data_IF_221503844420
#
_entry.id   IF_221503844420
#
_cell.length_a   1.000
_cell.length_b   1.000
_cell.length_c   1.000
_cell.angle_alpha   90.00
_cell.angle_beta   90.00
_cell.angle_gamma   90.00
#
_symmetry.space_group_name_H-M   'P 1'
#
loop_
_entity.id
_entity.type
_entity.pdbx_description
1 polymer ?
#
# COMPACT_ATOMS: atom_id res chain seq x y z
N UNK A 1 1.76 -5.58 -0.04
CA UNK A 1 1.32 -4.91 1.31
C UNK A 1 0.25 -5.76 1.46
N UNK A 2 -0.45 -4.46 2.74
CA UNK A 2 -1.74 -4.90 3.25
C UNK A 2 -3.26 -5.16 2.34
N UNK A 3 -3.51 -4.00 1.34
CA UNK A 3 -4.43 -4.00 0.22
C UNK A 3 -4.33 -5.39 -0.72
N UNK A 4 -2.94 -5.78 -1.31
CA UNK A 4 -2.97 -6.94 -1.73
C UNK A 4 -3.38 -8.05 -1.50
N UNK A 5 -3.20 -8.35 -0.14
CA UNK A 5 -3.16 -9.90 0.86
C UNK A 5 -4.63 -9.69 1.07
N UNK A 6 -5.37 -8.62 1.22
CA UNK A 6 -6.71 -8.44 1.64
C UNK A 6 -7.51 -9.36 0.25
N UNK A 7 -6.88 -8.25 -0.60
CA UNK A 7 -7.82 -8.67 -2.04
C UNK A 7 -7.80 -10.09 -2.61
N UNK A 8 -6.67 -10.02 -2.11
CA UNK A 8 -5.93 -11.90 -2.40
C UNK A 8 -7.05 -12.81 -1.79
N UNK A 9 -6.87 -12.55 -0.71
CA UNK A 9 -7.70 -13.40 0.48
C UNK A 9 -9.01 -13.51 0.62
N UNK A 10 -9.68 -12.53 -0.05
CA UNK A 10 -11.30 -12.27 -0.61
C UNK A 10 -11.77 -13.60 -1.25
N UNK A 11 -10.52 -13.39 -2.74
CA UNK A 11 -10.45 -14.67 -3.74
C UNK A 11 -10.14 -15.69 -3.65
N UNK A 12 -9.59 -16.19 -2.49
CA UNK A 12 -9.15 -17.46 -1.79
C UNK A 12 -10.53 -18.14 -1.02
N UNK A 13 -10.96 -17.58 -0.14
CA UNK A 13 -12.01 -17.16 0.57
C UNK A 13 -13.36 -17.66 -0.83
N UNK A 14 -13.45 -16.73 -1.39
CA UNK A 14 -14.48 -17.07 -2.63
C UNK A 14 -14.51 -18.53 -3.09
N UNK A 15 -13.08 -18.83 -3.82
CA UNK A 15 -12.60 -19.74 -4.39
C UNK A 15 -12.65 -21.54 -3.86
N UNK A 16 -12.56 -21.28 -2.89
CA UNK A 16 -12.83 -22.32 -1.80
C UNK A 16 -13.73 -22.86 -1.30
N UNK A 17 -14.74 -21.91 -1.04
CA UNK A 17 -16.18 -21.98 -0.55
C UNK A 17 -17.19 -22.08 -1.93
N UNK A 18 -16.57 -22.45 -3.24
CA UNK A 18 -17.59 -22.92 -4.28
C UNK A 18 -16.39 -24.37 -4.57
N UNK A 19 -15.58 -25.21 -4.24
CA UNK A 19 -14.37 -25.96 -4.47
C UNK A 19 -13.28 -25.75 -5.49
N UNK A 20 -13.55 -24.59 -6.03
CA UNK A 20 -12.85 -24.10 -7.29
C UNK A 20 -11.13 -24.04 -7.36
N UNK A 21 -10.70 -25.13 -8.22
CA UNK A 21 -8.87 -25.32 -8.14
C UNK A 21 -8.83 -24.33 -8.82
N UNK A 22 -7.53 -23.81 -7.88
CA UNK A 22 -6.59 -22.30 -7.47
C UNK A 22 -5.38 -22.90 -7.29
N UNK A 23 -4.65 -21.76 -8.10
CA UNK A 23 -3.08 -21.33 -6.60
C UNK A 23 -3.28 -19.73 -6.83
N UNK A 24 -2.75 -19.05 -5.62
CA UNK A 24 -1.97 -17.49 -5.32
C UNK A 24 -0.60 -17.66 -5.37
N UNK A 25 -0.12 -16.61 -5.57
CA UNK A 25 1.13 -16.37 -5.95
C UNK A 25 1.23 -14.78 -5.22
N UNK A 26 1.94 -14.30 -4.34
CA UNK A 26 2.27 -13.17 -3.87
C UNK A 26 3.84 -12.55 -4.63
N UNK A 27 3.96 -11.90 -5.42
CA UNK A 27 5.19 -11.37 -5.99
C UNK A 27 6.34 -10.86 -4.45
N UNK A 28 7.77 -11.37 -4.86
CA UNK A 28 8.52 -10.94 -3.56
C UNK A 28 9.20 -9.68 -4.23
N UNK A 29 9.32 -8.72 -3.36
CA UNK A 29 10.07 -7.44 -3.98
C UNK A 29 11.38 -7.50 -4.48
N UNK A 30 12.38 -8.53 -3.62
CA UNK A 30 13.93 -8.61 -4.01
C UNK A 30 13.91 -9.84 -5.25
N UNK A 31 13.18 -10.85 -5.64
CA UNK A 31 13.24 -11.51 -6.46
C UNK A 31 12.70 -11.41 -7.91
N UNK A 32 11.26 -11.30 -7.56
CA UNK A 32 10.57 -11.01 -8.60
C UNK A 32 10.04 -8.99 -8.67
N UNK A 33 10.63 -8.28 -8.31
CA UNK A 33 10.34 -7.09 -8.32
C UNK A 33 8.86 -6.46 -7.70
N UNK A 34 8.53 -5.63 -8.17
CA UNK A 34 7.35 -4.86 -7.60
C UNK A 34 6.76 -5.21 -8.84
N UNK A 35 5.22 -5.73 -8.13
CA UNK A 35 3.71 -5.69 -9.60
C UNK A 35 4.32 -6.86 -10.25
N UNK A 36 3.40 -6.98 -11.29
CA UNK A 36 3.37 -7.98 -12.49
C UNK A 36 4.10 -7.46 -13.15
N UNK A 37 5.23 -8.89 -13.65
CA UNK A 37 5.71 -8.51 -14.71
C UNK A 37 6.40 -9.71 -15.75
N UNK A 38 6.59 -9.53 -16.96
CA UNK A 38 6.84 -10.94 -17.82
C UNK A 38 7.55 -11.95 -17.07
N UNK A 39 9.04 -11.44 -16.74
CA UNK A 39 9.51 -12.60 -15.87
C UNK A 39 8.92 -13.43 -14.81
N UNK A 40 7.71 -12.94 -14.20
CA UNK A 40 7.35 -13.30 -13.15
C UNK A 40 6.20 -14.55 -13.86
N UNK A 41 5.40 -14.24 -15.17
CA UNK A 41 4.85 -14.86 -15.59
C UNK A 41 5.30 -15.89 -16.39
N UNK A 42 6.16 -15.49 -17.00
CA UNK A 42 7.35 -16.83 -17.54
C UNK A 42 7.00 -18.06 -16.60
N UNK A 43 7.25 -17.50 -15.46
CA UNK A 43 7.14 -18.51 -14.15
C UNK A 43 5.96 -19.40 -14.09
N UNK A 44 4.83 -18.55 -14.01
CA UNK A 44 3.35 -18.95 -13.83
C UNK A 44 2.71 -19.74 -14.55
N UNK A 45 3.33 -19.35 -15.38
CA UNK A 45 2.47 -20.21 -16.83
C UNK A 45 2.94 -21.81 -17.05
N UNK A 46 3.83 -22.05 -16.42
CA UNK A 46 4.14 -23.20 -16.37
C UNK A 46 3.25 -24.56 -15.13
N UNK A 47 2.25 -23.72 -14.88
CA UNK A 47 0.82 -24.33 -14.02
C UNK A 47 -0.43 -24.08 -15.04
N UNK A 48 -0.11 -24.05 -15.88
CA UNK A 48 -1.00 -23.98 -16.89
C UNK A 48 -2.31 -23.60 -16.44
N UNK A 49 -2.68 -22.18 -15.72
CA UNK A 49 -3.88 -21.40 -15.64
C UNK A 49 -4.53 -20.62 -17.01
N UNK A 50 -5.69 -21.27 -16.83
CA UNK A 50 -6.51 -20.60 -17.74
C UNK A 50 -6.89 -19.34 -17.75
N UNK A 51 -7.30 -18.85 -16.62
CA UNK A 51 -7.40 -17.32 -16.15
C UNK A 51 -6.28 -16.87 -15.25
N UNK A 52 -5.62 -15.52 -15.12
CA UNK A 52 -4.61 -15.41 -14.66
C UNK A 52 -5.13 -13.54 -14.08
N UNK A 53 -5.45 -13.74 -12.56
CA UNK A 53 -6.18 -12.68 -11.98
C UNK A 53 -5.13 -11.95 -11.00
N UNK A 54 -5.21 -10.63 -11.73
CA UNK A 54 -3.93 -9.51 -10.27
C UNK A 54 -5.32 -8.69 -10.14
N UNK A 55 -4.81 -8.30 -8.76
CA UNK A 55 -5.19 -7.48 -8.08
C UNK A 55 -4.09 -6.88 -7.44
N UNK A 56 -4.72 -5.68 -6.96
CA UNK A 56 -3.93 -4.28 -6.50
C UNK A 56 -2.61 -4.09 -6.97
N UNK A 57 -2.67 -4.72 -8.51
CA UNK A 57 -1.36 -4.71 -9.72
C UNK A 57 -1.92 -4.58 -10.70
N UNK A 58 -0.96 -4.14 -11.82
CA UNK A 58 -1.41 -5.12 -14.11
C UNK A 58 -1.80 -3.66 -14.29
N UNK A 59 -2.15 -2.84 -13.42
CA UNK A 59 -2.71 -1.42 -14.71
C UNK A 59 -1.33 -0.20 -15.40
N UNK A 60 -0.41 -1.09 -15.22
CA UNK A 60 0.81 -0.88 -16.11
C UNK A 60 1.49 -1.63 -16.57
N UNK A 61 1.27 -2.91 -16.44
CA UNK A 61 2.25 -4.05 -16.76
C UNK A 61 1.79 -4.56 -18.30
N UNK A 62 2.02 -3.65 -19.38
CA UNK A 62 1.63 -4.02 -20.72
C UNK A 62 2.23 -5.26 -21.32
N UNK A 63 3.64 -5.09 -20.87
CA UNK A 63 4.72 -6.26 -21.41
C UNK A 63 4.21 -7.95 -20.93
N UNK A 64 3.54 -7.54 -19.50
CA UNK A 64 3.38 -9.01 -19.12
C UNK A 64 1.80 -9.27 -19.34
N UNK A 65 1.37 -8.10 -19.66
CA UNK A 65 -0.01 -8.76 -20.38
C UNK A 65 -0.18 -9.18 -21.75
N UNK A 66 0.93 -9.01 -22.48
CA UNK A 66 0.69 -8.81 -24.09
C UNK A 66 1.66 -10.41 -23.90
N UNK A 67 2.36 -11.16 -22.83
CA UNK A 67 2.75 -12.15 -22.92
C UNK A 67 2.20 -13.65 -22.60
N UNK A 68 0.98 -12.74 -21.47
CA UNK A 68 -0.34 -13.47 -21.28
C UNK A 68 -1.16 -13.75 -22.83
N UNK A 69 -0.85 -12.84 -23.37
CA UNK A 69 -1.95 -12.89 -24.80
C UNK A 69 -1.06 -14.03 -25.46
N UNK A 70 -0.10 -13.79 -26.21
CA UNK A 70 0.87 -14.47 -26.74
C UNK A 70 0.47 -16.34 -26.28
N UNK A 71 0.47 -16.22 -25.13
CA UNK A 71 0.27 -17.47 -24.27
C UNK A 71 -1.13 -18.55 -24.03
N UNK A 72 -2.40 -17.29 -24.85
CA UNK A 72 -3.60 -17.69 -24.97
C UNK A 72 -4.00 -17.77 -23.43
N UNK A 73 -3.62 -17.02 -22.47
CA UNK A 73 -4.08 -17.03 -20.98
C UNK A 73 -5.18 -15.77 -20.76
N UNK A 74 -5.86 -16.14 -20.19
CA UNK A 74 -7.03 -14.85 -20.45
C UNK A 74 -6.57 -14.39 -19.35
N UNK A 75 -7.03 -12.81 -18.71
CA UNK A 75 -6.12 -12.24 -17.64
C UNK A 75 -7.27 -11.04 -17.48
N UNK A 76 -7.82 -11.03 -15.86
CA UNK A 76 -8.81 -10.22 -15.44
C UNK A 76 -7.76 -9.05 -14.42
N UNK A 77 -7.63 -7.21 -14.57
CA UNK A 77 -7.04 -6.99 -13.88
C UNK A 77 -8.04 -6.35 -12.81
N UNK A 78 -7.68 -6.09 -11.56
CA UNK A 78 -8.81 -5.50 -10.91
C UNK A 78 -7.74 -4.44 -9.53
N UNK A 79 -7.47 -3.01 -9.96
CA UNK A 79 -6.61 -2.27 -9.57
C UNK A 79 -7.08 -0.68 -9.54
N UNK A 80 -6.33 0.02 -8.20
CA UNK A 80 -6.72 1.77 -8.36
C UNK A 80 -5.47 2.33 -8.82
N UNK A 81 -4.27 1.76 -8.77
CA UNK A 81 -2.84 2.70 -9.17
C UNK A 81 -3.39 3.37 -10.79
N UNK A 82 -2.33 4.19 -10.48
CA UNK A 82 -2.37 5.17 -11.92
C UNK A 82 -2.58 4.38 -13.04
N UNK A 83 -3.41 4.47 -14.45
CA UNK A 83 -3.33 3.89 -15.08
C UNK A 83 -3.54 4.73 -16.55
N UNK A 84 -2.29 4.71 -17.58
CA UNK A 84 -2.56 5.68 -18.86
C UNK A 84 -2.10 4.62 -19.82
N UNK A 85 -2.89 5.73 -21.02
CA UNK A 85 -2.72 5.26 -22.32
C UNK A 85 -1.14 4.96 -22.98
N UNK A 86 -0.69 3.91 -23.65
CA UNK A 86 -1.88 2.59 -24.21
C UNK A 86 -2.15 1.54 -22.65
N UNK A 87 -3.42 1.19 -22.86
CA UNK A 87 -3.77 0.50 -21.27
C UNK A 87 -3.26 -0.80 -21.61
N UNK A 88 -2.84 -1.41 -20.50
CA UNK A 88 -2.40 -3.14 -20.92
C UNK A 88 -4.07 -3.63 -21.43
N UNK A 89 -3.41 -4.68 -22.46
CA UNK A 89 -4.72 -5.40 -23.52
C UNK A 89 -5.49 -6.79 -22.78
N UNK A 90 -5.54 -6.33 -21.44
CA UNK A 90 -6.12 -7.47 -20.39
C UNK A 90 -7.35 -8.04 -21.52
N UNK A 91 -8.09 -8.86 -21.05
CA UNK A 91 -9.32 -9.65 -21.25
C UNK A 91 -10.46 -8.31 -20.67
N UNK A 92 -10.59 -8.52 -19.12
CA UNK A 92 -10.57 -7.26 -18.44
C UNK A 92 -10.03 -6.22 -17.46
N UNK A 93 -10.37 -5.67 -17.59
CA UNK A 93 -9.53 -3.83 -16.69
C UNK A 93 -10.43 -3.14 -15.77
N UNK A 94 -10.71 -3.35 -14.22
CA UNK A 94 -11.19 -2.83 -13.49
C UNK A 94 -10.43 -1.59 -12.71
N UNK A 95 -10.79 -0.44 -13.59
CA UNK A 95 -9.94 0.08 -12.69
C UNK A 95 -10.86 1.77 -12.66
N UNK A 96 -10.83 2.41 -11.46
CA UNK A 96 -11.69 3.68 -11.46
C UNK A 96 -11.18 4.95 -12.06
N UNK A 97 -9.64 4.99 -12.47
CA UNK A 97 -8.92 5.76 -12.91
C UNK A 97 -9.10 5.78 -14.66
N UNK A 98 -9.45 4.52 -15.03
CA UNK A 98 -9.19 4.22 -16.48
C UNK A 98 -10.77 4.64 -17.38
N UNK A 99 -10.15 5.80 -18.51
CA UNK A 99 -10.87 6.24 -19.29
C UNK A 99 -11.66 7.62 -18.65
N UNK A 100 -11.38 7.81 -17.54
CA UNK A 100 -12.10 8.98 -16.22
C UNK A 100 -13.80 8.57 -16.04
N UNK A 101 -14.05 7.54 -16.40
CA UNK A 101 -15.45 7.15 -16.52
C UNK A 101 -16.62 7.14 -15.21
N UNK A 102 -15.29 6.42 -14.02
CA UNK A 102 -15.61 5.68 -12.81
C UNK A 102 -14.56 6.90 -11.57
N UNK A 103 -14.48 7.96 -12.20
CA UNK A 103 -13.41 8.95 -11.14
C UNK A 103 -14.09 9.47 -9.74
N UNK A 104 -14.91 9.30 -9.75
CA UNK A 104 -15.72 9.67 -8.34
C UNK A 104 -15.77 8.74 -7.62
N UNK A 105 -14.79 7.10 -8.08
CA UNK A 105 -14.45 5.80 -7.09
C UNK A 105 -13.10 5.96 -6.96
N UNK A 106 -12.41 6.84 -7.34
CA UNK A 106 -11.30 6.96 -7.11
C UNK A 106 -10.30 6.65 -5.68
N UNK A 107 -11.01 6.76 -4.89
CA UNK A 107 -11.02 6.69 -3.06
C UNK A 107 -11.20 4.97 -2.89
N UNK A 108 -11.22 4.42 -3.79
CA UNK A 108 -11.55 2.66 -3.19
C UNK A 108 -9.77 1.93 -3.72
N UNK A 109 -9.67 1.00 -2.65
CA UNK A 109 -8.62 0.55 -2.68
C UNK A 109 -8.67 -0.66 -3.61
N UNK A 110 -8.06 -1.47 -3.60
CA UNK A 110 -8.51 -2.81 -4.58
C UNK A 110 -9.14 -3.92 -3.70
N UNK A 111 -9.13 -4.48 -2.52
CA UNK A 111 -10.01 -4.93 -1.58
C UNK A 111 -11.20 -4.25 -1.96
N UNK A 112 -11.27 -3.00 -1.93
CA UNK A 112 -12.74 -2.43 -2.41
C UNK A 112 -13.45 -2.97 -3.55
N UNK A 113 -13.17 -2.41 -4.56
CA UNK A 113 -13.39 -3.47 -6.18
C UNK A 113 -13.08 -4.80 -5.87
N UNK A 114 -12.47 -5.58 -5.39
CA UNK A 114 -12.77 -6.89 -5.41
C UNK A 114 -13.86 -7.58 -4.61
N UNK A 115 -14.14 -6.80 -3.32
CA UNK A 115 -15.35 -7.29 -2.42
C UNK A 115 -16.60 -6.50 -3.74
N UNK A 116 -17.35 -5.85 -4.06
CA UNK A 116 -17.80 -5.53 -4.83
C UNK A 116 -17.95 -6.25 -6.09
N UNK A 117 -17.22 -6.84 -6.87
CA UNK A 117 -16.72 -7.59 -7.83
C UNK A 117 -17.26 -9.07 -7.41
N UNK A 118 -16.89 -9.77 -6.15
CA UNK A 118 -17.14 -10.67 -5.15
C UNK A 118 -18.59 -10.77 -5.41
N UNK A 119 -18.84 -9.72 -4.48
CA UNK A 119 -20.42 -9.46 -4.30
C UNK A 119 -21.82 -9.67 -5.29
N UNK A 120 -21.10 -9.29 -6.50
CA UNK A 120 -21.61 -9.09 -7.94
C UNK A 120 -21.78 -10.67 -8.26
N UNK A 121 -20.06 -11.61 -8.20
CA UNK A 121 -20.49 -12.35 -8.85
C UNK A 121 -21.15 -13.59 -8.25
N UNK A 122 -21.41 -13.23 -6.61
CA UNK A 122 -21.95 -14.29 -5.67
C UNK A 122 -23.11 -14.47 -6.16
N UNK A 123 -24.04 -13.05 -6.04
CA UNK A 123 -25.18 -12.94 -6.51
C UNK A 123 -25.75 -13.62 -8.05
N UNK A 124 -24.90 -13.24 -9.12
CA UNK A 124 -24.72 -13.79 -10.37
C UNK A 124 -25.20 -15.22 -10.54
N UNK A 125 -23.85 -15.62 -9.59
CA UNK A 125 -23.64 -17.33 -9.27
C UNK A 125 -24.49 -18.00 -8.27
N UNK A 126 -25.57 -17.54 -7.89
CA UNK A 126 -26.35 -17.94 -6.58
C UNK A 126 -25.57 -18.56 -5.36
N UNK A 127 -24.55 -18.05 -5.30
CA UNK A 127 -23.89 -19.23 -4.11
C UNK A 127 -24.42 -18.38 -2.88
N UNK A 128 -23.90 -18.88 -1.80
CA UNK A 128 -24.30 -19.03 -0.74
C UNK A 128 -23.67 -18.39 0.51
N UNK A 129 -22.47 -17.96 -0.33
CA UNK A 129 -21.35 -17.43 0.77
C UNK A 129 -21.74 -15.87 1.40
N UNK A 130 -22.01 -15.66 2.49
CA UNK A 130 -21.81 -14.04 3.31
C UNK A 130 -20.47 -13.24 2.94
N UNK A 131 -20.59 -12.61 1.92
CA UNK A 131 -19.16 -11.93 1.58
C UNK A 131 -19.38 -10.20 3.23
N UNK A 132 -20.58 -10.21 3.44
CA UNK A 132 -20.63 -9.50 4.23
C UNK A 132 -19.61 -9.73 5.67
N UNK A 133 -19.04 -11.12 6.06
CA UNK A 133 -18.73 -11.27 7.07
C UNK A 133 -17.02 -10.61 6.90
N UNK A 134 -16.46 -10.37 5.64
CA UNK A 134 -15.33 -10.13 5.18
C UNK A 134 -15.44 -8.41 4.69
N UNK A 135 -16.40 -7.60 5.57
CA UNK A 135 -16.17 -5.97 5.19
C UNK A 135 -15.05 -5.87 5.97
N UNK A 136 -14.51 -6.44 7.34
CA UNK A 136 -13.61 -5.53 7.68
C UNK A 136 -12.25 -5.58 7.19
N UNK A 137 -11.99 -6.89 5.79
CA UNK A 137 -10.84 -6.25 5.24
C UNK A 137 -10.74 -5.54 4.12
N UNK A 138 -12.09 -4.83 4.05
CA UNK A 138 -12.09 -4.14 3.18
C UNK A 138 -11.64 -2.56 4.07
N UNK A 139 -12.13 -2.41 5.15
CA UNK A 139 -11.96 -1.24 6.17
C UNK A 139 -10.54 -1.48 6.26
N UNK A 140 -9.55 -2.88 6.92
CA UNK A 140 -8.57 -2.48 6.89
C UNK A 140 -7.67 -2.20 5.68
N UNK A 141 -7.45 -2.81 4.40
CA UNK A 141 -7.26 -2.47 3.18
C UNK A 141 -7.06 -0.93 3.30
N UNK A 142 -8.48 -0.42 3.24
CA UNK A 142 -8.77 1.06 3.30
C UNK A 142 -7.58 1.77 4.47
N UNK A 143 -7.88 1.90 5.91
CA UNK A 143 -6.65 2.28 6.69
C UNK A 143 -5.42 2.06 6.06
N UNK A 144 -4.62 0.98 6.02
CA UNK A 144 -3.72 0.68 5.33
C UNK A 144 -3.12 0.98 4.33
N UNK A 145 -3.98 1.24 3.23
CA UNK A 145 -3.15 1.71 2.08
C UNK A 145 -3.53 3.56 2.31
N UNK A 146 -4.16 4.19 3.20
CA UNK A 146 -4.01 5.30 3.25
C UNK A 146 -5.54 5.94 2.34
N UNK A 147 -6.15 5.60 2.24
CA UNK A 147 -7.58 5.72 1.28
C UNK A 147 -8.33 6.78 2.03
N UNK A 148 -8.77 7.62 1.78
CA UNK A 148 -9.77 9.08 2.22
C UNK A 148 -11.03 8.08 2.24
N UNK A 149 -11.23 8.11 3.70
CA UNK A 149 -12.45 7.93 4.86
C UNK A 149 -13.75 8.88 4.26
N UNK A 150 -14.35 9.27 3.67
CA UNK A 150 -15.02 9.61 3.11
C UNK A 150 -16.37 8.84 2.07
N UNK A 151 -17.10 9.13 2.02
CA UNK A 151 -18.56 8.66 0.98
C UNK A 151 -18.78 7.33 1.52
N UNK A 152 -18.70 6.19 0.79
CA UNK A 152 -18.73 5.13 0.84
C UNK A 152 -17.73 4.03 1.62
N UNK A 153 -16.41 4.90 1.56
CA UNK A 153 -15.31 4.39 2.58
C UNK A 153 -15.60 4.79 4.19
N UNK A 154 -16.40 5.59 4.15
CA UNK A 154 -16.48 6.34 5.39
C UNK A 154 -18.02 5.35 5.59
N UNK A 155 -18.71 4.80 5.04
CA UNK A 155 -19.94 4.07 5.40
C UNK A 155 -19.66 2.89 5.74
N UNK A 156 -18.65 2.20 5.14
CA UNK A 156 -18.24 0.96 5.77
C UNK A 156 -16.88 0.83 6.55
N UNK A 157 -16.58 2.63 7.07
CA UNK A 157 -15.77 2.08 8.63
C UNK A 157 -16.65 2.09 9.68
N UNK A 158 -17.89 3.15 9.15
CA UNK A 158 -18.54 3.06 10.51
C UNK A 158 -19.63 1.73 10.55
N UNK A 159 -20.17 1.09 9.43
CA UNK A 159 -20.94 -0.45 9.26
C UNK A 159 -19.63 -1.47 9.87
N UNK A 160 -18.43 -1.25 9.99
CA UNK A 160 -17.81 -2.33 10.58
C UNK A 160 -17.37 -2.02 11.64
N UNK A 161 -17.03 -0.89 12.14
CA UNK A 161 -16.69 -0.27 13.47
C UNK A 161 -17.80 -0.59 14.38
N UNK A 162 -18.98 -1.02 14.18
CA UNK A 162 -20.66 -0.99 14.64
C UNK A 162 -20.94 -2.22 14.93
N UNK A 163 -20.80 -3.14 13.78
CA UNK A 163 -21.16 -4.57 13.77
C UNK A 163 -20.35 -6.04 13.92
N UNK A 164 -18.57 -5.32 13.68
CA UNK A 164 -17.47 -6.45 13.87
C UNK A 164 -17.40 -6.32 15.77
N UNK A 165 -16.71 -7.71 15.75
CA UNK A 165 -16.52 -8.36 17.10
C UNK A 165 -15.32 -8.85 16.83
N UNK A 166 -14.09 -8.80 17.27
CA UNK A 166 -12.73 -8.65 17.25
C UNK A 166 -12.68 -10.59 16.90
N UNK A 167 -13.95 -11.05 17.55
CA UNK A 167 -13.80 -13.04 18.29
C UNK A 167 -14.90 -13.38 16.58
N UNK A 168 -14.80 -12.48 15.49
CA UNK A 168 -15.74 -12.95 14.26
C UNK A 168 -14.89 -13.32 13.10
N UNK A 169 -13.19 -12.96 13.97
CA UNK A 169 -12.18 -12.77 12.62
C UNK A 169 -11.23 -14.08 13.21
N UNK A 170 -10.58 -15.04 13.41
CA UNK A 170 -9.69 -15.64 13.99
C UNK A 170 -8.56 -15.16 13.71
N UNK A 171 -7.88 -14.23 12.58
CA UNK A 171 -6.93 -13.63 12.69
C UNK A 171 -6.51 -12.64 12.88
N UNK A 172 -7.76 -11.60 13.26
CA UNK A 172 -7.72 -10.19 13.80
C UNK A 172 -7.79 -10.46 15.18
N UNK A 173 -8.45 -11.58 15.96
CA UNK A 173 -8.69 -12.32 17.53
C UNK A 173 -7.14 -12.64 17.94
N UNK A 174 -6.59 -13.46 17.21
CA UNK A 174 -5.05 -13.73 17.27
C UNK A 174 -3.80 -12.47 17.39
N UNK A 175 -4.34 -11.78 16.39
CA UNK A 175 -3.09 -10.33 16.53
C UNK A 175 -3.57 -9.75 17.31
N UNK A 176 -4.60 -9.03 18.17
CA UNK A 176 -5.35 -8.46 19.66
C UNK A 176 -4.60 -9.33 20.43
N UNK A 177 -4.71 -10.66 20.77
CA UNK A 177 -4.20 -11.43 21.67
C UNK A 177 -2.82 -11.30 21.77
N UNK A 178 -2.03 -11.66 21.13
CA UNK A 178 -0.37 -11.28 21.24
C UNK A 178 -0.09 -10.03 21.86
N UNK A 179 -0.57 -8.86 21.30
CA UNK A 179 -0.67 -7.22 21.07
C UNK A 179 -1.15 -7.39 22.68
N UNK A 180 -1.45 -7.92 23.49
CA UNK A 180 -2.46 -7.87 24.71
C UNK A 180 -3.13 -6.69 24.52
N UNK A 181 -4.06 -6.59 23.33
CA UNK A 181 -4.92 -5.69 23.27
C UNK A 181 -6.62 -6.59 23.14
N UNK A 182 -7.23 -5.50 24.30
CA UNK A 182 -8.58 -6.44 24.69
C UNK A 182 -9.70 -5.70 24.41
N UNK A 183 -9.57 -4.35 23.54
CA UNK A 183 -10.19 -3.34 23.83
C UNK A 183 -11.54 -3.59 22.36
N UNK A 184 -12.38 -3.04 22.27
CA UNK A 184 -13.19 -2.78 20.94
C UNK A 184 -12.16 -2.17 19.58
N UNK A 185 -12.25 -2.48 18.45
CA UNK A 185 -11.27 -2.51 17.44
C UNK A 185 -11.32 -0.74 17.01
N UNK A 186 -10.57 -0.11 17.28
CA UNK A 186 -10.01 1.18 16.26
C UNK A 186 -9.78 1.56 14.86
N UNK A 187 -9.83 2.37 13.94
CA UNK A 187 -9.05 2.91 13.24
C UNK A 187 -7.47 3.08 13.23
N UNK A 188 -7.20 3.21 14.42
CA UNK A 188 -5.35 3.45 14.82
C UNK A 188 -5.30 2.13 15.15
N UNK A 189 -6.06 1.17 15.59
CA UNK A 189 -5.61 -0.36 16.10
C UNK A 189 -5.36 -1.25 14.58
N UNK A 190 -6.17 -0.29 13.76
CA UNK A 190 -5.90 -1.13 11.65
C UNK A 190 -5.05 -0.30 11.29
N UNK A 191 -4.10 0.82 11.59
CA UNK A 191 -3.32 1.49 10.80
C UNK A 191 -2.17 1.35 11.47
N UNK A 192 -2.28 1.20 12.86
CA UNK A 192 -1.24 1.64 13.55
C UNK A 192 -0.36 0.33 14.16
N UNK A 193 -1.09 -0.99 14.47
CA UNK A 193 -1.17 -1.99 15.11
C UNK A 193 -1.23 -3.19 13.98
N UNK A 194 -2.33 -3.62 13.12
CA UNK A 194 -2.36 -4.95 12.53
C UNK A 194 -2.21 -4.33 10.96
N UNK A 195 -2.00 -3.60 10.48
CA UNK A 195 -1.27 -2.88 9.20
C UNK A 195 0.33 -3.19 9.10
N UNK A 196 1.04 -2.72 10.07
CA UNK A 196 2.47 -2.87 10.35
C UNK A 196 2.95 -4.51 10.42
N UNK A 197 2.32 -5.47 11.13
CA UNK A 197 2.41 -6.25 11.19
C UNK A 197 2.17 -7.16 9.98
N UNK A 198 1.10 -6.93 9.09
CA UNK A 198 0.94 -7.82 7.81
C UNK A 198 1.76 -7.26 7.04
N UNK A 199 2.08 -6.25 6.68
CA UNK A 199 3.30 -5.37 6.23
C UNK A 199 4.62 -5.79 6.39
N UNK A 200 4.96 -6.79 7.49
CA UNK A 200 6.28 -6.89 8.04
C UNK A 200 6.69 -8.00 7.18
N UNK A 201 5.84 -9.08 6.44
CA UNK A 201 5.92 -9.78 5.17
C UNK A 201 6.61 -9.50 4.62
N UNK A 202 5.95 -8.55 3.97
CA UNK A 202 6.09 -8.21 2.48
C UNK A 202 7.36 -7.54 2.64
N UNK A 203 7.93 -6.66 3.17
CA UNK A 203 9.16 -6.09 3.87
C UNK A 203 10.56 -6.68 4.14
N UNK A 204 10.56 -7.79 4.72
CA UNK A 204 11.48 -8.80 4.94
C UNK A 204 11.64 -10.01 3.96
N UNK A 205 11.13 -10.75 3.02
CA UNK A 205 11.16 -11.54 2.07
C UNK A 205 10.32 -12.45 2.22
N UNK A 206 8.62 -12.57 3.11
CA UNK A 206 7.86 -13.09 3.35
C UNK A 206 6.61 -12.88 2.64
N UNK A 207 6.73 -12.07 1.67
CA UNK A 207 4.86 -12.13 0.90
C UNK A 207 4.25 -12.13 0.95
N UNK A 208 3.95 -13.58 0.77
CA UNK A 208 2.60 -14.18 1.57
C UNK A 208 2.19 -15.05 2.45
N UNK A 209 2.78 -14.53 3.79
CA UNK A 209 2.81 -14.81 4.95
C UNK A 209 1.42 -13.83 5.45
N UNK A 210 1.03 -12.92 5.10
CA UNK A 210 -0.40 -12.20 5.52
C UNK A 210 -1.39 -12.47 4.59
N UNK A 211 -1.48 -13.07 3.53
CA UNK A 211 -2.47 -13.52 2.47
C UNK A 211 -2.46 -15.03 3.11
N UNK A 212 -1.52 -15.94 3.83
CA UNK A 212 -1.97 -17.04 4.35
C UNK A 212 -2.56 -17.06 6.00
N UNK A 213 -2.51 -16.01 6.33
CA UNK A 213 -3.32 -15.58 7.62
C UNK A 213 -4.48 -15.44 7.37
N UNK A 214 -4.88 -14.21 6.25
CA UNK A 214 -6.14 -13.75 6.13
C UNK A 214 -7.11 -14.40 5.47
N UNK A 215 -6.38 -16.04 4.87
CA UNK A 215 -7.49 -16.50 3.63
C UNK A 215 -7.82 -18.02 4.45
N UNK A 216 -6.97 -18.35 6.29
CA UNK A 216 -7.54 -19.10 6.97
C UNK A 216 -8.30 -19.31 7.86
N UNK A 217 -8.85 -20.22 8.06
CA UNK A 217 -9.72 -20.51 9.25
C UNK A 217 -9.04 -21.45 10.54
N UNK A 218 -7.70 -22.18 9.85
CA UNK A 218 -7.05 -23.11 10.74
C UNK A 218 -6.40 -22.41 11.82
N UNK A 219 -6.44 -23.23 12.93
CA UNK A 219 -5.97 -21.77 14.51
C UNK A 219 -4.53 -22.61 14.12
N UNK A 220 -3.59 -23.46 13.67
CA UNK A 220 -2.84 -23.67 14.22
C UNK A 220 -2.15 -23.17 13.01
N UNK A 221 -2.47 -22.94 11.71
CA UNK A 221 -1.55 -21.80 10.57
C UNK A 221 -1.71 -20.30 11.06
N UNK A 222 -2.65 -20.02 11.51
CA UNK A 222 -3.11 -18.54 12.51
C UNK A 222 -2.35 -18.20 13.48
N UNK A 223 -2.40 -19.00 14.23
CA UNK A 223 -1.37 -18.81 15.85
C UNK A 223 0.37 -18.60 14.99
N UNK A 224 0.83 -19.52 13.97
CA UNK A 224 2.01 -19.86 13.66
C UNK A 224 2.36 -18.38 12.68
N UNK A 225 1.56 -18.04 11.83
CA UNK A 225 1.55 -17.25 10.74
C UNK A 225 1.56 -15.57 11.65
N UNK A 226 0.54 -15.64 12.82
CA UNK A 226 0.51 -14.71 13.56
C UNK A 226 1.66 -14.19 14.93
N UNK A 227 2.43 -15.13 14.74
CA UNK A 227 4.03 -15.14 15.69
C UNK A 227 4.63 -14.55 14.48
N UNK A 228 4.78 -15.42 13.33
CA UNK A 228 5.73 -15.15 13.21
C UNK A 228 5.98 -13.39 12.19
N UNK A 229 4.91 -12.93 11.48
CA UNK A 229 4.37 -11.63 11.41
C UNK A 229 4.78 -10.93 12.66
N UNK A 230 4.50 -10.86 13.69
CA UNK A 230 4.87 -10.03 15.09
C UNK A 230 6.39 -10.06 14.98
N UNK A 231 6.90 -10.94 15.18
CA UNK A 231 8.26 -11.31 14.69
C UNK A 231 9.22 -10.32 14.02
N UNK A 232 8.44 -10.50 12.90
CA UNK A 232 9.15 -10.09 11.38
C UNK A 232 9.17 -8.43 12.00
N UNK A 233 7.36 -8.16 12.28
CA UNK A 233 7.39 -6.47 12.62
C UNK A 233 8.34 -6.05 13.51
N UNK A 234 8.51 -6.72 14.91
CA UNK A 234 9.37 -6.49 15.91
C UNK A 234 10.73 -6.30 15.02
N UNK A 235 12.06 -7.09 14.42
CA UNK A 235 13.01 -6.89 13.44
C UNK A 235 12.46 -5.60 12.31
N UNK A 236 11.94 -5.90 12.14
CA UNK A 236 11.70 -4.37 10.83
C UNK A 236 11.67 -3.34 12.02
N UNK A 237 11.44 -2.87 12.95
CA UNK A 237 11.24 -1.73 13.93
C UNK A 237 12.88 -1.67 14.35
N UNK A 238 13.32 -2.74 14.88
CA UNK A 238 15.21 -2.81 15.23
C UNK A 238 15.83 -2.26 14.46
N UNK A 239 15.91 -3.21 12.88
CA UNK A 239 16.33 -2.53 11.84
C UNK A 239 16.28 -1.14 11.33
N UNK A 240 14.79 -0.38 11.42
CA UNK A 240 14.33 0.77 11.28
C UNK A 240 15.36 2.03 12.29
N UNK A 241 15.49 0.98 13.37
CA UNK A 241 15.97 2.26 14.69
C UNK A 241 17.31 2.20 14.26
N UNK A 242 18.13 1.04 13.99
CA UNK A 242 19.39 0.59 13.98
C UNK A 242 20.04 1.92 12.75
N UNK A 243 19.42 1.93 11.85
CA UNK A 243 19.53 2.83 10.42
C UNK A 243 19.54 4.07 10.93
N UNK A 244 18.18 4.61 11.65
CA UNK A 244 17.90 5.79 11.69
C UNK A 244 19.00 6.79 12.65
N UNK A 245 19.80 5.69 13.80
CA UNK A 245 20.32 5.72 15.04
C UNK A 245 21.86 6.17 14.30
N UNK A 246 22.21 5.09 13.15
CA UNK A 246 23.40 5.73 12.52
C UNK A 246 23.15 7.13 11.28
N UNK A 247 21.87 7.72 11.57
CA UNK A 247 22.09 8.75 10.07
C UNK A 247 22.50 10.00 11.28
N UNK A 248 23.36 11.28 10.48
CA UNK A 248 24.16 12.09 11.42
C UNK A 248 22.67 13.43 10.55
N UNK A 249 21.75 13.52 11.28
CA UNK A 249 20.54 14.61 11.66
C UNK A 249 21.17 15.85 11.57
N UNK A 250 22.54 15.74 12.13
CA UNK A 250 22.90 17.90 12.72
C UNK A 250 23.35 17.81 11.10
N UNK A 251 24.44 16.77 10.14
CA UNK A 251 24.79 17.06 9.31
C UNK A 251 24.18 17.18 8.25
N UNK A 252 23.03 16.34 8.11
CA UNK A 252 22.03 16.85 6.89
C UNK A 252 21.16 18.58 7.31
N UNK A 253 20.83 18.97 8.46
CA UNK A 253 20.53 20.08 8.96
C UNK A 253 21.82 21.01 8.56
N UNK A 254 23.30 20.88 8.55
CA UNK A 254 23.81 21.90 8.23
C UNK A 254 24.29 21.97 7.19
N UNK A 255 24.17 21.09 5.86
CA UNK A 255 24.16 21.13 4.88
C UNK A 255 22.81 22.20 3.72
N UNK A 256 21.82 22.47 4.78
CA UNK A 256 21.07 23.47 4.07
C UNK A 256 20.43 22.80 3.01
N UNK A 257 20.19 21.48 2.65
CA UNK A 257 19.55 21.32 1.61
C UNK A 257 18.32 21.70 1.53
N UNK A 258 17.45 21.83 0.59
CA UNK A 258 15.92 21.89 0.15
C UNK A 258 15.29 20.59 0.05
N UNK A 259 16.05 19.37 -0.49
CA UNK A 259 15.22 17.98 -0.81
C UNK A 259 16.61 17.21 0.13
N UNK A 260 15.77 16.28 0.86
CA UNK A 260 17.14 15.06 1.35
C UNK A 260 16.98 13.90 0.69
N UNK A 261 18.22 13.80 0.56
CA UNK A 261 18.88 12.67 -0.26
C UNK A 261 19.74 11.72 0.49
N UNK A 262 19.40 10.93 0.65
CA UNK A 262 20.15 9.81 1.77
C UNK A 262 20.35 8.54 0.97
N UNK A 263 21.66 8.31 0.50
CA UNK A 263 22.32 6.78 -0.33
C UNK A 263 23.18 6.43 1.32
N UNK A 264 22.56 5.00 0.95
CA UNK A 264 23.17 3.84 1.84
C UNK A 264 22.87 2.43 1.42
N UNK A 265 24.05 2.09 0.64
CA UNK A 265 24.10 0.57 -0.11
C UNK A 265 23.57 -0.90 0.41
N UNK A 266 23.71 -0.90 1.84
CA UNK A 266 23.18 -1.85 3.16
C UNK A 266 22.49 -1.56 3.32
N UNK A 267 20.79 -0.89 2.89
CA UNK A 267 19.53 -1.06 3.55
C UNK A 267 18.75 -2.18 2.74
N UNK A 268 17.93 -2.72 3.11
CA UNK A 268 16.82 -3.62 2.43
C UNK A 268 15.91 -2.93 1.75
N UNK A 269 15.76 -2.89 0.51
CA UNK A 269 14.96 -2.27 -0.55
C UNK A 269 13.53 -2.25 0.21
N UNK A 270 12.80 -3.31 1.03
CA UNK A 270 11.29 -3.17 1.68
C UNK A 270 11.39 -1.64 2.90
N UNK A 271 12.52 -1.13 3.15
CA UNK A 271 12.93 -0.49 4.35
C UNK A 271 12.77 0.89 4.17
N UNK A 272 13.41 1.41 2.82
CA UNK A 272 14.21 2.83 2.31
C UNK A 272 12.88 3.51 2.32
N UNK A 273 11.46 3.42 2.33
CA UNK A 273 10.22 4.07 2.06
C UNK A 273 10.05 4.24 3.15
N UNK A 274 10.23 3.55 4.60
CA UNK A 274 9.72 3.98 6.13
C UNK A 274 11.04 4.84 6.13
N UNK A 275 12.45 4.74 5.82
CA UNK A 275 13.42 5.81 6.08
C UNK A 275 12.95 6.97 5.44
N UNK A 276 12.77 6.89 4.37
CA UNK A 276 12.41 8.25 3.46
C UNK A 276 10.86 9.01 4.15
N UNK A 277 10.14 8.24 4.78
CA UNK A 277 9.10 9.24 5.75
C UNK A 277 10.03 9.36 6.85
N UNK A 278 10.74 8.95 7.58
CA UNK A 278 11.02 9.31 8.72
C UNK A 278 11.73 10.43 8.34
N UNK A 279 12.54 10.55 7.64
CA UNK A 279 13.58 11.97 7.38
C UNK A 279 12.62 12.94 6.53
N UNK A 280 11.47 12.70 6.47
CA UNK A 280 10.76 13.82 5.30
C UNK A 280 9.79 14.15 6.91
N UNK A 281 9.17 13.18 8.08
CA UNK A 281 8.88 13.81 9.31
C UNK A 281 9.85 14.68 9.60
N UNK A 282 10.83 14.50 10.10
CA UNK A 282 12.13 14.99 10.68
C UNK A 282 12.21 16.48 10.16
N UNK A 283 12.48 16.31 8.86
CA UNK A 283 13.17 17.60 8.34
C UNK A 283 12.08 18.56 7.67
N UNK A 284 10.45 18.07 7.78
CA UNK A 284 9.54 18.78 6.51
C UNK A 284 9.98 18.78 5.52
N UNK A 285 11.10 18.20 4.95
CA UNK A 285 11.09 18.47 3.52
C UNK A 285 11.32 17.02 2.46
N UNK A 286 10.66 17.14 1.16
CA UNK A 286 10.88 15.78 0.14
C UNK A 286 12.32 15.03 0.49
N UNK A 287 11.93 13.68 0.74
CA UNK A 287 12.93 13.02 1.24
C UNK A 287 13.09 11.48 0.70
N UNK A 288 14.14 11.47 -0.25
CA UNK A 288 14.16 10.41 -0.58
C UNK A 288 15.53 9.42 -0.14
N UNK A 289 15.48 7.93 0.17
CA UNK A 289 16.31 7.14 0.16
C UNK A 289 16.54 6.13 -0.87
N UNK A 290 17.75 5.63 -0.73
CA UNK A 290 18.72 5.01 -2.24
C UNK A 290 19.19 4.19 -1.44
N UNK A 291 19.08 3.13 -2.18
CA UNK A 291 20.05 1.72 -1.59
C UNK A 291 20.79 1.03 -2.99
N UNK A 292 21.54 0.09 -3.11
CA UNK A 292 21.58 -0.77 -3.82
C UNK A 292 21.20 -2.62 -4.58
N UNK A 293 20.76 -2.39 -5.54
CA UNK A 293 20.58 -3.63 -6.35
C UNK A 293 21.39 -3.74 -6.65
N UNK A 294 21.73 -5.30 -7.02
CA UNK A 294 23.12 -5.62 -7.82
C UNK A 294 23.82 -4.73 -8.64
N UNK A 295 23.74 -4.48 -9.86
CA UNK A 295 24.18 -3.23 -10.43
C UNK A 295 23.41 -2.01 -11.11
N UNK A 296 22.40 -1.98 -10.54
CA UNK A 296 21.65 -0.70 -9.71
C UNK A 296 20.74 -0.09 -8.59
N UNK A 297 21.00 0.84 -8.59
CA UNK A 297 19.95 1.72 -7.42
C UNK A 297 18.60 1.83 -7.45
N UNK A 298 18.43 1.52 -6.32
CA UNK A 298 16.60 1.55 -6.13
C UNK A 298 16.51 2.62 -5.02
N UNK A 299 15.28 3.62 -5.47
CA UNK A 299 15.21 4.36 -4.07
C UNK A 299 13.54 4.58 -4.27
N UNK A 300 13.62 5.25 -3.18
CA UNK A 300 11.34 5.77 -2.56
C UNK A 300 11.88 7.15 -1.46
N UNK A 301 10.96 7.94 -2.48
CA UNK A 301 10.31 9.40 -2.41
C UNK A 301 9.69 9.18 -1.22
N UNK A 302 9.47 10.45 -0.61
CA UNK A 302 8.45 10.94 -0.01
C UNK A 302 8.51 12.01 0.28
N UNK A 303 6.98 12.68 0.36
CA UNK A 303 6.89 14.04 -0.42
C UNK A 303 6.26 15.23 0.73
N UNK A 304 6.40 16.35 0.90
CA UNK A 304 5.73 17.28 1.11
C UNK A 304 4.35 17.94 0.74
N UNK A 305 3.67 18.85 1.49
CA UNK A 305 2.46 19.05 0.93
C UNK A 305 2.91 20.13 -0.04
N UNK A 306 2.12 20.55 -1.23
CA UNK A 306 2.49 21.33 -2.45
C UNK A 306 3.54 21.16 -3.27
N UNK A 307 4.25 19.99 -2.97
CA UNK A 307 5.11 19.05 -3.88
C UNK A 307 4.63 17.69 -4.50
N UNK A 308 4.48 17.56 -5.61
CA UNK A 308 4.38 16.51 -6.15
C UNK A 308 5.81 15.13 -6.85
N UNK A 309 6.26 14.76 -5.71
CA UNK A 309 7.09 13.79 -6.05
C UNK A 309 6.90 12.80 -7.27
N UNK A 310 5.54 12.38 -7.55
CA UNK A 310 5.38 11.45 -8.41
C UNK A 310 5.52 12.18 -10.08
N UNK A 311 4.82 13.14 -10.02
CA UNK A 311 5.02 14.09 -10.78
C UNK A 311 6.95 14.69 -11.58
N UNK A 312 7.77 14.90 -10.17
CA UNK A 312 8.75 14.63 -10.51
C UNK A 312 9.70 13.33 -10.96
N UNK A 313 9.62 12.54 -10.35
CA UNK A 313 9.67 10.74 -10.88
C UNK A 313 9.90 10.44 -12.29
N UNK A 314 8.89 10.75 -12.55
CA UNK A 314 7.86 11.12 -14.13
C UNK A 314 8.81 11.38 -14.76
N UNK A 315 8.51 13.02 -14.90
CA UNK A 315 9.92 13.62 -15.56
C UNK A 315 11.16 13.41 -15.44
N UNK A 316 11.84 12.97 -14.66
CA UNK A 316 12.96 12.11 -14.47
C UNK A 316 13.37 10.86 -15.38
N UNK A 317 12.09 10.11 -15.44
CA UNK A 317 11.85 8.86 -16.78
C UNK A 317 12.05 9.32 -17.91
N UNK A 318 11.46 10.42 -17.95
CA UNK A 318 11.36 11.00 -19.75
C UNK A 318 12.18 11.54 -20.08
N UNK A 319 13.05 12.34 -19.16
CA UNK A 319 14.90 12.69 -19.29
C UNK A 319 16.24 11.42 -19.10
N UNK A 320 14.81 10.52 -19.43
CA UNK A 320 16.46 9.45 -19.17
C UNK A 320 17.89 9.29 -17.83
N UNK A 321 16.87 9.72 -16.73
CA UNK A 321 17.69 9.77 -15.79
C UNK A 321 17.92 9.07 -14.76
N UNK A 322 16.70 8.39 -14.66
CA UNK A 322 16.55 7.32 -13.96
C UNK A 322 15.59 6.12 -15.29
N UNK A 323 16.18 4.17 -14.89
CA UNK A 323 15.70 3.39 -15.35
C UNK A 323 14.37 3.24 -15.85
N UNK A 324 13.47 3.48 -14.67
CA UNK A 324 11.79 3.26 -14.32
C UNK A 324 11.36 3.85 -13.24
N UNK A 325 10.24 4.32 -12.92
CA UNK A 325 9.75 5.17 -11.87
C UNK A 325 8.34 4.97 -11.81
N UNK A 326 7.63 5.70 -10.71
CA UNK A 326 6.49 6.01 -10.96
C UNK A 326 6.11 6.11 -9.26
N UNK A 327 4.89 6.55 -9.07
CA UNK A 327 4.51 6.96 -7.58
C UNK A 327 3.11 8.13 -8.07
N UNK A 328 2.46 8.09 -6.77
CA UNK A 328 1.43 9.54 -6.33
C UNK A 328 2.40 10.82 -5.89
N UNK A 329 1.41 11.77 -5.88
CA UNK A 329 1.89 13.01 -5.42
C UNK A 329 2.88 13.17 -4.17
N UNK A 330 2.41 12.30 -3.13
CA UNK A 330 2.58 12.22 -1.80
C UNK A 330 4.17 10.88 -1.50
N UNK A 331 4.23 10.06 -2.77
CA UNK A 331 5.31 9.04 -2.15
C UNK A 331 5.75 8.44 -3.87
N UNK A 332 6.68 8.10 -4.23
CA UNK A 332 7.38 7.31 -5.33
C UNK A 332 8.19 6.51 -5.60
N UNK A 333 8.60 5.76 -6.39
CA UNK A 333 9.80 4.55 -6.37
C UNK A 333 10.26 4.52 -7.74
N UNK A 334 11.47 4.30 -7.35
CA UNK A 334 12.61 4.23 -8.77
C UNK A 334 13.74 3.66 -8.81
N UNK A 335 13.76 3.43 -10.48
CA UNK A 335 15.41 2.77 -10.57
C UNK A 335 16.27 3.72 -11.03
N UNK A 336 17.34 3.76 -10.74
CA UNK A 336 18.60 4.13 -11.40
C UNK A 336 19.71 3.40 -11.35
N UNK A 337 20.98 4.06 -12.41
CA UNK A 337 22.24 3.74 -12.82
C UNK A 337 22.93 4.58 -11.68
N UNK A 338 23.94 4.14 -10.91
CA UNK A 338 24.61 4.64 -9.95
C UNK A 338 25.19 6.18 -10.53
N UNK A 339 26.13 5.72 -11.83
CA UNK A 339 26.60 7.12 -12.62
C UNK A 339 25.73 8.11 -12.63
N UNK A 340 24.18 8.26 -12.52
CA UNK A 340 22.86 9.01 -12.73
C UNK A 340 22.62 9.59 -11.12
N UNK A 341 23.54 9.08 -10.48
CA UNK A 341 23.09 9.62 -8.94
C UNK A 341 22.96 11.40 -8.79
N UNK A 342 24.21 11.80 -8.41
CA UNK A 342 24.64 12.84 -9.03
C UNK A 342 23.29 14.28 -9.96
N UNK A 343 23.27 13.39 -10.96
CA UNK A 343 22.61 14.12 -12.00
C UNK A 343 21.21 14.04 -11.52
N UNK A 344 20.61 13.14 -10.97
CA UNK A 344 19.38 13.23 -10.17
C UNK A 344 19.15 14.03 -9.04
N UNK A 345 20.26 13.72 -8.14
CA UNK A 345 19.80 14.68 -7.28
C UNK A 345 19.64 16.28 -7.46
N UNK A 346 20.54 17.28 -8.66
CA UNK A 346 20.44 18.15 -8.72
C UNK A 346 19.16 18.12 -9.86
N UNK A 347 18.55 17.27 -10.26
CA UNK A 347 17.32 17.73 -10.99
C UNK A 347 16.55 17.23 -9.81
N UNK A 348 16.10 16.80 -9.18
CA UNK A 348 14.83 16.94 -8.13
C UNK A 348 15.50 18.23 -7.18
N UNK A 349 16.43 18.48 -6.71
CA UNK A 349 16.23 19.73 -6.13
C UNK A 349 15.85 20.87 -7.04
N UNK A 350 16.32 20.85 -8.24
CA UNK A 350 15.85 22.38 -9.09
C UNK A 350 13.92 22.21 -9.31
N UNK A 351 13.76 20.45 -9.71
CA UNK A 351 12.79 21.02 -9.55
C UNK A 351 11.40 21.83 -8.45
N UNK A 352 12.20 20.68 -7.51
CA UNK A 352 11.55 21.12 -5.86
C UNK A 352 11.65 22.68 -5.88
N UNK A 353 12.48 23.90 -6.38
CA UNK A 353 13.07 25.13 -6.28
C UNK A 353 11.92 25.58 -7.45
N UNK A 354 11.67 25.27 -8.31
CA UNK A 354 11.15 25.93 -8.96
C UNK A 354 9.62 25.49 -9.06
N UNK A 355 9.19 24.43 -8.67
CA UNK A 355 7.35 24.39 -8.60
C UNK A 355 7.39 24.53 -7.67
N UNK A 356 7.27 24.33 -6.61
CA UNK A 356 7.42 24.40 -4.53
C UNK A 356 6.91 25.93 -4.74
N UNK A 357 5.84 26.34 -4.78
CA UNK A 357 5.14 27.45 -4.08
C UNK A 357 5.77 27.78 -2.58
N UNK A 358 6.93 28.50 -2.29
CA UNK A 358 7.28 28.80 -0.65
C UNK A 358 6.50 29.04 -0.16
N UNK A 359 5.37 28.75 -0.02
CA UNK A 359 4.09 29.47 1.04
C UNK A 359 4.85 28.51 2.07
N UNK A 360 4.77 28.91 3.44
CA UNK A 360 5.18 28.45 4.78
C UNK A 360 3.82 27.77 5.29
N UNK A 361 4.16 26.70 5.73
CA UNK A 361 3.56 25.73 6.89
C UNK A 361 2.01 26.70 6.98
N UNK A 362 1.04 26.50 5.88
CA UNK A 362 0.21 26.34 6.56
C UNK A 362 -0.83 25.32 7.39
N UNK A 363 -1.08 25.27 8.34
CA UNK A 363 -2.03 24.25 9.36
C UNK A 363 -3.28 24.82 8.98
N UNK A 364 -4.56 24.34 8.56
CA UNK A 364 -5.52 24.63 8.41
C UNK A 364 -6.23 24.00 9.14
N UNK A 365 -7.05 24.15 10.46
CA UNK A 365 -7.99 24.58 11.36
C UNK A 365 -9.42 24.55 11.04
N UNK A 366 -10.68 23.57 11.73
CA UNK A 366 -11.97 23.66 11.60
C UNK A 366 -12.86 24.80 12.02
N UNK A 367 -11.95 24.75 13.36
CA UNK A 367 -12.63 25.89 14.78
C UNK A 367 -11.50 26.36 15.18
N UNK A 368 -12.37 27.62 15.62
CA UNK A 368 -11.52 28.08 16.87
C UNK A 368 -12.41 27.80 18.14
N UNK A 369 -11.70 28.02 18.75
CA UNK A 369 -12.67 27.78 20.54
C UNK A 369 -12.18 28.33 21.81
N UNK A 370 -12.51 28.63 22.66
CA UNK A 370 -12.11 29.19 24.22
C UNK A 370 -11.87 27.88 24.76
N UNK A 371 -10.93 28.03 25.81
CA UNK A 371 -10.61 27.20 26.76
C UNK A 371 -11.45 26.69 27.31
N UNK A 372 -12.33 27.45 27.50
CA UNK A 372 -13.82 26.74 28.25
C UNK A 372 -14.84 25.74 27.59
N UNK A 373 -15.12 26.06 26.14
CA UNK A 373 -15.45 25.59 25.33
C UNK A 373 -14.76 23.55 25.64
N UNK A 374 -13.57 23.77 25.87
CA UNK A 374 -12.76 22.48 25.57
C UNK A 374 -13.30 21.68 26.68
N UNK A 375 -14.45 20.77 26.92
CA UNK A 375 -15.44 19.93 27.62
C UNK A 375 -15.27 18.92 27.15
N UNK A 376 -15.57 18.14 28.11
CA UNK A 376 -16.07 16.71 28.05
C UNK A 376 -16.75 16.17 27.18
N UNK A 377 -18.23 17.48 27.28
CA UNK A 377 -19.58 17.84 26.08
C UNK A 377 -18.86 17.45 24.96
N UNK A 378 -18.28 18.92 24.69
CA UNK A 378 -17.78 18.91 23.56
C UNK A 378 -16.55 17.67 22.60
N UNK A 379 -15.74 17.17 23.56
CA UNK A 379 -15.47 15.98 22.99
C UNK A 379 -15.93 14.45 22.76
N UNK A 380 -17.34 14.89 23.15
CA UNK A 380 -18.55 13.73 23.31
C UNK A 380 -19.03 14.18 22.36
N UNK A 381 -18.98 15.51 21.66
CA UNK A 381 -20.04 15.97 20.24
C UNK A 381 -18.83 15.22 19.51
N UNK A 382 -17.41 15.80 19.32
CA UNK A 382 -16.60 15.16 18.44
C UNK A 382 -16.80 13.62 18.04
N UNK A 383 -16.73 12.90 18.83
CA UNK A 383 -16.53 11.61 19.27
C UNK A 383 -17.78 10.94 18.58
N UNK A 384 -19.06 11.53 18.22
CA UNK A 384 -20.03 11.70 17.50
C UNK A 384 -19.55 11.39 15.69
N UNK A 385 -19.11 12.09 15.46
CA UNK A 385 -18.59 12.40 14.23
C UNK A 385 -17.55 11.03 13.72
N UNK A 386 -17.16 10.36 14.80
CA UNK A 386 -16.42 9.37 14.49
C UNK A 386 -16.79 8.58 13.05
N UNK A 387 -16.05 7.76 12.89
CA UNK A 387 -14.25 7.57 12.82
C UNK A 387 -13.57 8.49 11.84
N UNK A 388 -12.52 8.87 12.43
CA UNK A 388 -11.31 9.92 11.72
C UNK A 388 -10.61 8.93 10.97
N UNK A 389 -10.03 9.63 9.58
CA UNK A 389 -8.90 9.13 8.94
C UNK A 389 -8.38 10.30 8.24
N UNK A 390 -7.72 9.65 6.69
CA UNK A 390 -7.54 10.68 5.72
C UNK A 390 -8.52 10.93 4.93
N UNK A 391 -8.45 12.83 4.94
CA UNK A 391 -9.96 13.09 3.98
C UNK A 391 -10.92 13.31 4.61
N UNK A 392 -10.74 13.36 6.25
CA UNK A 392 -11.80 13.51 7.11
C UNK A 392 -11.24 15.27 7.61
#
# INVERSE_FOLDING_TARGET
DVDGSAATSLFIRYLESINHSFFFYIPDREIDGYGASKKLFEKLILKKPNLIIMVDCGSTSNEAIDFLNENKIKSLIIDHHEINEPYPQANVIINPKKNNGYIEYNYFCATTLVYFFLELLIKKMNNKINIRDYLIYVLLATVCDVMPLRKLNRLIALTSLKEFKITDNCAISELFSLNKKNNKLTISDLGYLIGPILNAGGRLGKSNYATELLSTDDPIIINKRSIELNQLNNKRRDIETSILNDIDFDKIEKEGKNTIIYYNPNINEGLIGIIAARLKDHFNKPSIVITSSGNILKGSARSVYNYNIGRAIKNSLDKKIILGGGGHEMAAGFTLRKINLNIFENFISKDFLSTSSYNKNIYGYDAEISSIAFNKDFYNDIEKIAPFGTGN
#
